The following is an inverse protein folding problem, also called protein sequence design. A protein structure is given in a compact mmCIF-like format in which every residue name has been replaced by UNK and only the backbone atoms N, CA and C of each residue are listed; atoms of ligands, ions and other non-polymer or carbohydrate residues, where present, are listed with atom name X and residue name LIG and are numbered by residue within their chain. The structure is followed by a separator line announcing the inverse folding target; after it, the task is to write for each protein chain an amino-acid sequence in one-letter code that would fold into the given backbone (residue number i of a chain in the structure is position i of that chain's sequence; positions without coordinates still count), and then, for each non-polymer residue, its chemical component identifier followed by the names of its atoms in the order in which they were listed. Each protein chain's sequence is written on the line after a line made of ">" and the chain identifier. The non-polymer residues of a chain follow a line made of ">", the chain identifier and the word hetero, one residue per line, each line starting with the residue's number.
data_IF_647031840813
#
_entry.id   IF_647031840813
#
_cell.length_a   1.000
_cell.length_b   1.000
_cell.length_c   1.000
_cell.angle_alpha   90.00
_cell.angle_beta   90.00
_cell.angle_gamma   90.00
#
_symmetry.space_group_name_H-M   'P 1'
#
loop_
_entity.id
_entity.type
_entity.pdbx_description
1 polymer ?
#
# COMPACT_ATOMS: atom_id res chain seq x y z
N UNK A 1 34.05 19.87 8.35
CA UNK A 1 32.96 20.06 7.32
C UNK A 1 33.97 19.43 5.60
N UNK A 2 33.65 18.34 5.44
CA UNK A 2 34.18 17.59 4.04
C UNK A 2 33.08 17.85 2.91
N UNK A 3 34.28 18.76 2.19
CA UNK A 3 33.87 19.16 0.75
C UNK A 3 33.43 17.84 -0.10
N UNK A 4 31.60 17.93 -0.83
CA UNK A 4 31.81 17.09 -1.81
C UNK A 4 32.38 17.71 -2.53
N UNK A 5 33.10 16.88 -3.47
CA UNK A 5 33.77 17.42 -5.12
C UNK A 5 33.53 16.70 -5.97
N UNK A 6 32.11 15.29 -6.03
CA UNK A 6 32.75 14.73 -7.05
C UNK A 6 30.65 13.94 -6.47
N UNK A 7 29.76 14.06 -7.53
CA UNK A 7 28.41 13.73 -7.38
C UNK A 7 27.66 13.95 -8.10
N UNK A 8 26.11 12.68 -8.70
CA UNK A 8 25.24 13.63 -9.36
C UNK A 8 24.85 15.27 -9.00
N UNK A 9 24.78 15.59 -8.06
CA UNK A 9 24.53 16.91 -7.56
C UNK A 9 25.31 17.62 -7.51
N UNK A 10 26.60 17.34 -8.22
CA UNK A 10 27.74 18.64 -9.08
C UNK A 10 27.21 18.83 -10.38
N UNK A 11 26.37 17.75 -10.84
CA UNK A 11 26.90 18.24 -12.40
C UNK A 11 25.30 18.69 -12.59
N UNK A 12 25.64 19.39 -13.86
CA UNK A 12 24.78 21.01 -14.37
C UNK A 12 23.43 19.82 -14.43
N UNK A 13 23.01 19.09 -14.91
CA UNK A 13 21.54 18.56 -15.53
C UNK A 13 20.84 17.78 -14.74
N UNK A 14 21.21 17.71 -13.08
CA UNK A 14 20.81 17.80 -12.12
C UNK A 14 20.40 18.62 -10.95
N UNK A 15 20.83 19.53 -11.16
CA UNK A 15 20.77 20.53 -10.40
C UNK A 15 19.39 21.58 -10.19
N UNK A 16 19.14 21.05 -8.20
CA UNK A 16 17.70 21.63 -7.93
C UNK A 16 16.71 20.54 -8.08
N UNK A 17 17.17 18.66 -8.53
CA UNK A 17 16.40 17.33 -8.67
C UNK A 17 16.83 16.50 -8.20
N UNK A 18 17.84 16.61 -7.15
CA UNK A 18 18.41 15.40 -6.45
C UNK A 18 17.86 15.90 -4.92
N UNK A 19 17.79 14.67 -4.41
CA UNK A 19 16.70 14.40 -3.09
C UNK A 19 18.50 14.18 -2.49
N UNK A 20 18.67 14.49 -1.25
CA UNK A 20 19.67 14.12 -0.48
C UNK A 20 19.20 13.25 1.19
N UNK A 21 19.67 12.51 1.52
CA UNK A 21 19.36 11.43 2.57
C UNK A 21 20.13 10.97 3.37
N UNK A 22 20.39 11.75 4.81
CA UNK A 22 21.48 11.29 5.16
C UNK A 22 21.05 10.20 6.65
N UNK A 23 22.15 9.21 6.61
CA UNK A 23 21.49 8.47 8.17
C UNK A 23 22.62 7.98 8.82
N UNK A 24 22.94 8.17 10.60
CA UNK A 24 23.88 7.79 10.86
C UNK A 24 23.77 6.39 10.88
N UNK A 25 25.21 5.57 10.92
CA UNK A 25 25.21 4.28 10.82
C UNK A 25 26.49 4.31 12.05
N UNK A 26 26.70 2.96 12.83
CA UNK A 26 27.66 2.78 13.68
C UNK A 26 28.35 1.09 13.28
N UNK A 27 30.13 1.58 13.26
CA UNK A 27 31.10 0.44 12.60
C UNK A 27 30.81 -0.72 13.84
N UNK A 28 31.70 -2.13 13.47
CA UNK A 28 31.67 -2.58 14.73
C UNK A 28 32.54 -2.20 15.31
N UNK A 29 33.57 -1.67 15.49
CA UNK A 29 34.27 -0.73 16.66
C UNK A 29 33.57 0.20 17.31
N UNK A 30 31.92 0.56 17.42
CA UNK A 30 31.27 1.63 17.99
C UNK A 30 31.55 2.85 17.50
N UNK A 31 32.09 3.58 16.19
CA UNK A 31 32.33 4.80 15.91
C UNK A 31 31.07 4.84 14.99
N UNK A 32 30.71 6.39 14.72
CA UNK A 32 29.39 6.62 14.46
C UNK A 32 30.00 7.60 13.06
N UNK A 33 29.21 7.11 12.03
CA UNK A 33 29.46 7.62 10.36
C UNK A 33 28.30 8.09 9.93
N UNK A 34 28.48 9.19 9.01
CA UNK A 34 27.33 9.18 8.28
C UNK A 34 27.43 8.49 6.80
N UNK A 35 26.01 8.03 6.45
CA UNK A 35 25.94 7.57 4.90
C UNK A 35 25.12 8.23 4.19
N UNK A 36 25.20 9.33 3.13
CA UNK A 36 24.02 10.19 2.44
C UNK A 36 23.92 9.58 1.18
N UNK A 37 22.56 9.80 0.61
CA UNK A 37 22.43 9.14 -0.62
C UNK A 37 21.76 10.32 -1.74
N UNK A 38 22.57 10.65 -2.59
CA UNK A 38 21.50 11.39 -3.51
C UNK A 38 20.62 10.68 -4.33
N UNK A 39 19.65 10.84 -4.62
CA UNK A 39 19.05 10.07 -5.62
C UNK A 39 17.73 11.21 -6.47
N UNK A 40 18.06 10.95 -7.77
CA UNK A 40 17.02 11.48 -8.78
C UNK A 40 16.42 10.40 -9.26
N UNK A 41 14.89 10.62 -9.93
CA UNK A 41 13.80 10.10 -10.57
C UNK A 41 14.16 10.16 -12.35
N UNK A 42 15.06 11.52 -12.34
CA UNK A 42 15.24 11.89 -13.64
C UNK A 42 15.87 10.53 -14.03
N UNK A 43 15.95 10.25 -15.76
CA UNK A 43 17.28 9.33 -16.51
C UNK A 43 17.56 8.07 -15.57
N UNK A 44 16.23 7.19 -15.35
CA UNK A 44 16.01 6.11 -14.68
C UNK A 44 16.00 5.78 -13.20
N UNK A 45 15.94 6.79 -12.42
CA UNK A 45 16.03 6.37 -10.90
C UNK A 45 17.42 6.29 -10.50
N UNK A 46 18.38 7.38 -10.82
CA UNK A 46 19.62 6.85 -9.89
C UNK A 46 19.82 7.55 -8.79
N UNK A 47 20.80 6.41 -8.04
CA UNK A 47 21.40 6.91 -6.97
C UNK A 47 22.43 6.96 -6.79
N UNK A 48 23.29 7.46 -5.99
CA UNK A 48 24.70 7.63 -5.39
C UNK A 48 24.90 7.30 -4.19
N UNK A 49 25.59 6.84 -3.33
CA UNK A 49 25.87 6.84 -1.98
C UNK A 49 27.27 7.16 -1.26
N UNK A 50 27.48 8.35 -0.59
CA UNK A 50 28.44 8.67 0.01
C UNK A 50 28.81 8.43 0.94
N UNK A 51 29.35 7.35 1.63
CA UNK A 51 29.47 6.80 2.45
C UNK A 51 30.88 7.49 3.46
N UNK A 52 30.78 8.44 4.63
CA UNK A 52 31.24 8.96 5.25
C UNK A 52 32.45 7.38 6.29
N UNK A 53 32.50 6.28 6.32
CA UNK A 53 33.45 5.19 6.96
C UNK A 53 34.37 5.45 5.83
N UNK A 54 34.01 5.21 4.83
CA UNK A 54 34.70 4.85 3.51
C UNK A 54 36.30 5.99 3.25
N UNK A 55 35.39 7.51 3.62
CA UNK A 55 35.96 8.86 3.40
C UNK A 55 36.77 9.09 4.44
N UNK A 56 36.90 8.85 5.40
CA UNK A 56 37.70 8.53 6.58
C UNK A 56 38.89 7.42 6.61
N UNK A 57 38.87 6.41 5.80
CA UNK A 57 39.46 5.21 5.60
C UNK A 57 40.51 5.04 4.59
N UNK A 58 40.33 6.20 2.89
CA UNK A 58 41.27 6.30 2.39
C UNK A 58 41.41 5.28 1.47
N UNK A 59 40.29 4.06 1.28
CA UNK A 59 40.37 3.18 0.45
C UNK A 59 39.59 3.53 -0.95
N UNK A 60 40.09 3.72 -1.60
CA UNK A 60 38.89 4.00 -2.70
C UNK A 60 39.08 2.75 -4.04
N UNK A 61 37.67 2.27 -3.25
CA UNK A 61 37.16 1.19 -4.17
C UNK A 61 36.69 1.71 -5.52
N UNK A 62 36.91 1.44 -6.39
CA UNK A 62 36.95 1.36 -7.75
C UNK A 62 35.66 1.34 -8.24
N UNK A 63 34.33 2.43 -8.60
CA UNK A 63 33.31 1.96 -8.92
C UNK A 63 33.21 2.06 -10.58
N UNK A 64 33.12 0.66 -10.72
CA UNK A 64 32.36 0.19 -11.85
C UNK A 64 30.78 0.02 -12.04
N UNK A 65 30.23 0.88 -13.01
CA UNK A 65 28.93 0.69 -12.96
C UNK A 65 28.85 -0.32 -13.95
N UNK A 66 28.03 -1.14 -13.51
CA UNK A 66 27.65 -2.10 -14.03
C UNK A 66 26.85 -1.82 -14.88
N UNK A 67 26.44 -1.53 -16.43
CA UNK A 67 25.64 -0.73 -17.36
C UNK A 67 23.97 -1.84 -16.28
N UNK A 68 22.88 -1.00 -15.67
CA UNK A 68 21.96 -2.02 -16.02
C UNK A 68 21.63 -1.74 -17.29
N UNK A 69 20.97 -2.99 -17.86
CA UNK A 69 20.42 -2.81 -19.26
C UNK A 69 19.39 -2.27 -19.15
N UNK A 70 18.97 -1.31 -20.02
CA UNK A 70 18.32 -0.57 -20.20
C UNK A 70 16.90 -1.17 -20.08
N UNK A 71 16.20 -1.46 -18.89
CA UNK A 71 14.90 -1.93 -18.98
C UNK A 71 13.87 -2.14 -20.42
N UNK A 72 13.90 -2.82 -21.20
CA UNK A 72 12.86 -3.42 -22.25
C UNK A 72 11.48 -2.58 -21.61
N UNK A 73 10.90 -1.81 -22.65
CA UNK A 73 9.40 -1.48 -21.86
C UNK A 73 8.65 -2.34 -21.50
N UNK A 74 8.33 -2.55 -20.15
CA UNK A 74 8.07 -4.28 -19.32
C UNK A 74 6.03 -4.29 -20.12
N UNK A 75 6.60 -5.44 -20.94
CA UNK A 75 5.05 -5.52 -20.80
C UNK A 75 3.45 -5.51 -20.00
N UNK A 76 4.24 -6.10 -18.66
CA UNK A 76 3.75 -6.27 -17.89
C UNK A 76 3.01 -4.89 -17.02
N UNK A 77 3.62 -3.20 -17.43
CA UNK A 77 3.17 -2.62 -17.02
C UNK A 77 2.17 -1.63 -17.93
N UNK A 78 2.44 -2.18 -19.45
CA UNK A 78 1.51 -1.74 -20.41
C UNK A 78 -0.37 -2.73 -19.83
N UNK A 79 0.31 -4.36 -19.73
CA UNK A 79 -0.86 -4.89 -19.50
C UNK A 79 -1.56 -4.28 -17.76
N UNK A 80 -0.66 -3.64 -16.78
CA UNK A 80 -1.81 -3.43 -15.79
C UNK A 80 -2.31 -2.04 -15.69
N UNK A 81 -1.78 -1.42 -16.67
CA UNK A 81 -2.33 0.25 -17.40
C UNK A 81 -3.68 -0.30 -18.03
N UNK A 82 -3.64 -1.25 -18.83
CA UNK A 82 -4.66 -1.22 -19.35
C UNK A 82 -5.81 -2.11 -18.67
N UNK A 83 -5.59 -3.34 -17.88
CA UNK A 83 -6.38 -3.80 -16.71
C UNK A 83 -6.96 -2.72 -15.90
N UNK A 84 -6.34 -2.06 -15.17
CA UNK A 84 -7.04 -0.81 -14.06
C UNK A 84 -7.94 0.47 -14.91
N UNK A 85 -7.45 0.96 -16.16
CA UNK A 85 -8.19 1.41 -16.97
C UNK A 85 -9.68 0.51 -17.24
N UNK A 86 -9.63 -0.90 -17.76
CA UNK A 86 -10.83 -2.09 -17.91
C UNK A 86 -11.74 -1.84 -16.55
N UNK A 87 -10.82 -1.59 -15.64
CA UNK A 87 -11.74 -2.29 -14.12
C UNK A 87 -12.14 -0.87 -14.12
N UNK A 88 -11.78 0.38 -14.04
CA UNK A 88 -12.42 1.58 -13.84
C UNK A 88 -13.50 1.68 -14.51
N UNK A 89 -13.52 1.58 -15.70
CA UNK A 89 -14.77 1.37 -16.84
C UNK A 89 -15.84 0.69 -16.19
N UNK A 90 -15.26 -0.35 -16.15
CA UNK A 90 -16.00 -2.01 -15.95
C UNK A 90 -16.96 -1.62 -14.40
N UNK A 91 -16.33 -0.50 -13.64
CA UNK A 91 -16.79 -0.34 -11.99
C UNK A 91 -17.66 0.83 -12.35
N UNK A 92 -17.98 1.68 -13.06
CA UNK A 92 -18.91 2.89 -13.54
C UNK A 92 -20.45 2.26 -13.87
N UNK A 93 -19.75 0.76 -14.76
CA UNK A 93 -21.30 0.39 -15.56
C UNK A 93 -22.19 -1.05 -14.78
N UNK A 94 -21.43 -1.33 -13.67
CA UNK A 94 -21.16 -2.28 -12.57
C UNK A 94 -22.69 -1.86 -11.67
N UNK A 95 -23.73 -2.82 -11.55
CA UNK A 95 -24.94 -2.54 -10.82
C UNK A 95 -24.42 -2.15 -9.27
N UNK A 96 -25.13 -1.57 -8.24
CA UNK A 96 -24.67 -1.28 -7.30
C UNK A 96 -24.99 -2.65 -6.53
N UNK A 97 -24.17 -3.12 -5.68
CA UNK A 97 -24.95 -3.98 -4.71
C UNK A 97 -25.61 -4.01 -3.39
N UNK A 98 -26.69 -4.55 -3.27
CA UNK A 98 -28.22 -4.63 -2.35
C UNK A 98 -28.20 -5.46 -1.28
N UNK A 99 -26.78 -6.56 -1.07
CA UNK A 99 -27.09 -7.43 0.03
C UNK A 99 -27.09 -8.25 -0.23
N UNK A 100 -27.56 -8.93 -1.68
CA UNK A 100 -28.18 -9.98 -2.32
C UNK A 100 -26.88 -10.89 -2.73
N UNK A 101 -25.31 -10.63 -2.82
CA UNK A 101 -24.34 -11.48 -2.67
C UNK A 101 -23.91 -12.61 -1.97
N UNK A 102 -23.84 -13.62 -1.73
CA UNK A 102 -23.22 -14.60 -1.51
C UNK A 102 -22.09 -13.90 -0.08
N UNK A 103 -21.29 -13.06 -0.16
CA UNK A 103 -20.13 -12.84 0.00
C UNK A 103 -20.55 -11.78 1.34
N UNK A 104 -21.75 -10.65 1.16
CA UNK A 104 -22.35 -10.30 2.10
C UNK A 104 -23.35 -10.41 2.89
N UNK A 105 -24.27 -12.07 2.61
CA UNK A 105 -25.04 -12.99 3.30
C UNK A 105 -24.40 -13.54 4.12
N UNK A 106 -23.50 -14.14 3.71
CA UNK A 106 -22.63 -15.20 4.70
C UNK A 106 -22.18 -14.30 5.57
N UNK A 107 -21.67 -13.31 5.89
CA UNK A 107 -20.86 -12.28 6.89
C UNK A 107 -21.99 -11.39 7.52
N UNK A 108 -23.10 -11.18 7.04
CA UNK A 108 -24.34 -10.06 7.80
C UNK A 108 -25.45 -10.35 7.51
N UNK A 109 -25.72 -12.21 7.09
CA UNK A 109 -26.86 -12.38 7.31
C UNK A 109 -27.94 -11.41 6.67
N UNK A 110 -29.26 -11.28 7.89
CA UNK A 110 -30.29 -10.35 7.64
C UNK A 110 -29.63 -8.85 7.73
N UNK A 111 -28.47 -8.06 7.95
CA UNK A 111 -27.91 -6.93 7.72
C UNK A 111 -27.06 -6.97 6.39
N UNK A 112 -27.05 -7.87 5.73
CA UNK A 112 -26.31 -7.37 3.97
C UNK A 112 -26.91 -5.96 3.40
N UNK A 113 -28.38 -5.90 3.54
CA UNK A 113 -28.83 -4.92 2.83
C UNK A 113 -28.34 -3.68 2.75
N UNK A 114 -28.47 -3.56 4.60
CA UNK A 114 -28.13 -2.39 5.35
C UNK A 114 -26.22 -2.16 5.33
N UNK A 115 -26.10 -3.08 5.70
CA UNK A 115 -24.38 -3.02 5.42
C UNK A 115 -23.74 -2.70 4.05
N UNK A 116 -24.49 -2.85 3.00
CA UNK A 116 -24.33 -2.68 1.72
C UNK A 116 -24.21 -1.68 1.25
N UNK A 117 -24.98 -0.48 2.19
CA UNK A 117 -25.23 0.94 1.67
C UNK A 117 -24.18 1.46 2.06
N UNK A 118 -23.34 0.98 2.90
CA UNK A 118 -22.48 2.05 3.73
C UNK A 118 -21.38 2.49 2.76
N UNK A 119 -21.06 1.93 1.79
CA UNK A 119 -19.97 2.22 0.99
C UNK A 119 -20.17 2.01 -0.65
N UNK A 120 -19.73 2.34 -1.45
CA UNK A 120 -19.96 1.99 -3.13
C UNK A 120 -19.55 0.47 -3.65
N UNK A 121 -20.45 -0.12 -3.28
CA UNK A 121 -19.78 -1.80 -3.18
C UNK A 121 -20.72 -2.51 -4.50
N UNK A 122 -20.29 -2.79 -5.88
CA UNK A 122 -20.97 -3.18 -6.97
C UNK A 122 -21.05 -4.98 -7.15
N UNK A 123 -21.62 -4.73 -8.03
CA UNK A 123 -21.53 -6.43 -8.22
C UNK A 123 -21.75 -6.77 -9.29
N UNK A 124 -21.36 -8.35 -9.76
CA UNK A 124 -20.99 -8.49 -11.57
C UNK A 124 -20.67 -10.14 -11.40
N UNK A 125 -20.01 -10.28 -12.93
CA UNK A 125 -19.68 -11.81 -12.70
C UNK A 125 -19.20 -11.91 -13.69
N UNK A 126 -18.11 -12.92 -13.29
CA UNK A 126 -17.21 -13.12 -14.99
C UNK A 126 -16.72 -14.84 -15.33
N UNK A 127 -15.87 -15.05 -15.72
CA UNK A 127 -15.51 -16.90 -15.86
C UNK A 127 -14.93 -17.52 -14.56
N UNK A 128 -14.32 -16.08 -13.57
CA UNK A 128 -14.21 -16.80 -12.14
C UNK A 128 -15.89 -16.74 -11.21
N UNK A 129 -16.93 -16.46 -11.75
CA UNK A 129 -17.83 -16.45 -10.86
C UNK A 129 -18.59 -14.75 -10.78
N UNK A 130 -19.74 -15.05 -9.38
CA UNK A 130 -19.87 -14.14 -9.10
C UNK A 130 -18.93 -12.73 -8.06
N UNK A 131 -19.33 -11.53 -8.42
CA UNK A 131 -18.22 -10.86 -7.59
C UNK A 131 -18.63 -10.06 -7.09
N UNK A 132 -18.48 -8.93 -5.76
CA UNK A 132 -18.49 -8.01 -5.47
C UNK A 132 -17.26 -7.25 -5.93
N UNK A 133 -17.05 -5.93 -5.78
CA UNK A 133 -15.99 -4.90 -6.09
C UNK A 133 -16.20 -3.83 -5.50
N UNK A 134 -15.12 -3.27 -5.00
CA UNK A 134 -14.96 -2.09 -4.44
C UNK A 134 -13.82 -1.17 -4.90
N UNK A 135 -14.02 0.09 -5.01
CA UNK A 135 -12.75 1.11 -5.16
C UNK A 135 -11.80 1.48 -4.09
N UNK A 136 -10.60 1.60 -4.86
CA UNK A 136 -9.62 1.54 -3.81
C UNK A 136 -8.54 2.92 -3.93
N UNK A 137 -8.34 3.78 -2.71
CA UNK A 137 -7.84 5.24 -2.84
C UNK A 137 -6.75 5.27 -1.79
N UNK A 138 -5.79 6.36 -2.66
CA UNK A 138 -4.49 6.51 -2.12
C UNK A 138 -4.45 7.90 -2.47
N UNK A 139 -4.34 8.33 -1.01
CA UNK A 139 -3.78 10.09 -1.30
C UNK A 139 -4.90 10.73 -1.91
N UNK A 140 -6.72 10.36 -1.71
CA UNK A 140 -7.53 11.04 -2.90
C UNK A 140 -7.86 10.56 -3.50
N UNK A 141 -6.48 9.79 -4.81
CA UNK A 141 -7.10 9.67 -6.38
C UNK A 141 -7.53 7.61 -5.63
N UNK A 142 -7.73 7.45 -7.14
CA UNK A 142 -8.17 6.24 -7.04
C UNK A 142 -6.69 5.32 -7.39
N UNK A 143 -6.37 4.29 -6.68
CA UNK A 143 -5.55 3.25 -6.71
C UNK A 143 -5.48 2.16 -7.57
N UNK A 144 -6.46 1.89 -7.36
CA UNK A 144 -7.17 0.49 -7.27
C UNK A 144 -8.64 -0.08 -7.39
N UNK A 145 -8.84 -1.61 -7.70
CA UNK A 145 -10.24 -1.92 -7.23
C UNK A 145 -9.79 -3.12 -6.63
N UNK A 146 -10.65 -4.00 -5.91
CA UNK A 146 -10.40 -5.22 -5.29
C UNK A 146 -12.19 -5.83 -5.90
N UNK A 147 -11.94 -6.83 -6.48
CA UNK A 147 -12.84 -7.78 -6.46
C UNK A 147 -12.94 -9.10 -5.21
N UNK A 148 -13.85 -9.42 -4.70
CA UNK A 148 -14.58 -10.73 -3.67
C UNK A 148 -15.57 -11.38 -4.69
N UNK A 149 -14.71 -12.49 -5.06
CA UNK A 149 -15.75 -13.55 -5.55
C UNK A 149 -16.57 -14.27 -4.67
N UNK A 150 -17.45 -15.34 -4.45
CA UNK A 150 -18.66 -15.97 -4.55
C UNK A 150 -17.72 -17.59 -3.73
N UNK A 151 -16.87 -17.75 -4.67
CA UNK A 151 -15.76 -18.84 -4.45
C UNK A 151 -14.07 -18.35 -4.83
N UNK A 152 -13.20 -19.54 -4.47
CA UNK A 152 -11.92 -19.13 -4.97
C UNK A 152 -11.55 -19.40 -6.53
N UNK A 153 -11.06 -18.26 -7.08
CA UNK A 153 -10.78 -17.96 -8.23
C UNK A 153 -9.50 -19.45 -8.71
N UNK A 154 -10.31 -19.76 -9.89
CA UNK A 154 -9.62 -20.77 -10.56
C UNK A 154 -7.78 -20.59 -10.70
N UNK A 155 -7.55 -21.92 -9.74
CA UNK A 155 -5.93 -22.23 -9.69
C UNK A 155 -5.00 -21.23 -9.04
N UNK A 156 -5.97 -20.46 -7.67
CA UNK A 156 -5.76 -19.46 -6.57
C UNK A 156 -6.19 -20.06 -5.74
N UNK A 157 -5.88 -20.23 -3.97
CA UNK A 157 -6.75 -20.31 -2.75
C UNK A 157 -6.74 -19.04 -2.35
N UNK A 158 -7.56 -18.34 -2.76
CA UNK A 158 -8.41 -17.03 -2.73
C UNK A 158 -9.17 -16.51 -3.52
N UNK A 159 -10.62 -16.19 -3.22
CA UNK A 159 -11.23 -15.57 -3.36
C UNK A 159 -11.07 -13.34 -3.73
N UNK A 160 -9.81 -13.78 -3.50
CA UNK A 160 -9.68 -11.97 -3.97
C UNK A 160 -9.00 -11.50 -4.98
N UNK A 161 -8.88 -10.93 -6.02
CA UNK A 161 -8.79 -9.98 -6.97
C UNK A 161 -8.14 -8.64 -6.59
N UNK A 162 -6.98 -8.22 -6.84
CA UNK A 162 -6.31 -7.00 -6.83
C UNK A 162 -5.54 -6.02 -8.00
N UNK A 163 -6.90 -5.19 -8.51
CA UNK A 163 -6.54 -4.44 -9.90
C UNK A 163 -6.45 -3.28 -9.38
N UNK A 164 -4.64 -2.95 -8.94
CA UNK A 164 -3.61 -1.58 -9.35
C UNK A 164 -3.12 -1.08 -9.95
N UNK A 165 -3.17 0.20 -9.87
CA UNK A 165 -2.23 0.88 -10.70
C UNK A 165 -1.40 0.47 -10.80
N UNK A 166 -0.17 1.57 -11.60
CA UNK A 166 1.55 1.25 -11.74
C UNK A 166 2.13 1.16 -10.13
N UNK A 167 1.67 1.96 -9.53
CA UNK A 167 2.58 2.11 -7.66
C UNK A 167 2.24 1.05 -7.01
N UNK A 168 0.95 0.18 -7.74
CA UNK A 168 1.19 -1.03 -6.95
C UNK A 168 0.04 -0.92 -5.23
N UNK A 169 -0.07 -1.90 -4.53
CA UNK A 169 -1.17 -2.20 -3.46
C UNK A 169 -0.83 -1.29 -2.42
N UNK A 170 0.65 -1.25 -2.06
CA UNK A 170 0.99 -0.40 -0.70
C UNK A 170 0.39 0.75 -0.55
N UNK A 171 -0.33 1.23 0.65
CA UNK A 171 -1.15 2.64 0.67
C UNK A 171 -2.46 2.25 0.19
N UNK A 172 -2.64 1.53 -0.52
CA UNK A 172 -4.33 1.75 -1.26
C UNK A 172 -4.99 1.27 0.16
N UNK A 173 -6.39 1.38 0.03
CA UNK A 173 -7.17 1.02 0.80
C UNK A 173 -8.37 1.57 0.46
N UNK A 174 -9.76 0.52 0.99
CA UNK A 174 -11.33 1.03 0.88
C UNK A 174 -11.45 2.19 1.88
N UNK A 175 -12.29 3.11 1.50
CA UNK A 175 -12.68 4.18 2.41
C UNK A 175 -13.84 3.97 2.44
N UNK A 176 -14.19 3.59 3.71
CA UNK A 176 -15.80 4.06 3.98
C UNK A 176 -15.91 5.27 5.19
N UNK A 177 -16.61 6.21 4.65
CA UNK A 177 -17.24 7.41 4.96
C UNK A 177 -17.57 7.06 6.53
N UNK A 178 -17.70 8.04 7.39
CA UNK A 178 -18.52 8.55 8.91
C UNK A 178 -18.72 9.61 9.26
N UNK A 179 -19.06 10.12 10.54
CA UNK A 179 -18.88 11.30 10.52
C UNK A 179 -18.25 11.97 11.84
N UNK A 180 -16.78 11.31 12.29
CA UNK A 180 -15.98 11.41 13.16
C UNK A 180 -14.76 11.71 12.83
N UNK A 181 -14.40 12.19 12.71
CA UNK A 181 -12.57 12.35 13.56
C UNK A 181 -11.57 11.42 13.71
N UNK A 182 -11.99 10.11 14.17
CA UNK A 182 -11.64 8.97 14.69
C UNK A 182 -11.64 8.03 13.06
N UNK A 183 -10.54 7.59 12.77
CA UNK A 183 -10.34 6.57 11.48
C UNK A 183 -9.98 5.13 12.11
N UNK A 184 -11.08 4.37 12.11
CA UNK A 184 -10.55 2.93 11.84
C UNK A 184 -9.91 2.43 10.66
N UNK A 185 -8.62 1.67 10.94
CA UNK A 185 -8.06 0.67 10.42
C UNK A 185 -8.30 -1.10 10.57
N UNK A 186 -8.78 -1.12 9.38
CA UNK A 186 -9.11 -2.72 9.60
C UNK A 186 -8.25 -3.43 8.30
N UNK A 187 -8.00 -4.97 8.90
CA UNK A 187 -7.46 -5.54 7.63
C UNK A 187 -8.14 -5.80 6.32
N UNK A 188 -9.43 -6.17 6.66
CA UNK A 188 -10.27 -6.66 5.77
C UNK A 188 -12.14 -5.85 5.60
N UNK A 189 -12.65 -6.47 4.51
CA UNK A 189 -13.65 -5.67 3.97
C UNK A 189 -14.86 -5.70 5.13
N UNK A 190 -15.30 -6.88 5.27
CA UNK A 190 -16.06 -7.91 6.43
C UNK A 190 -15.98 -7.02 7.57
N UNK A 191 -14.85 -7.05 8.07
CA UNK A 191 -14.26 -6.19 9.22
C UNK A 191 -14.56 -4.87 9.31
N UNK A 192 -14.13 -3.99 8.29
CA UNK A 192 -14.09 -2.93 8.15
C UNK A 192 -15.69 -2.40 8.04
N UNK A 193 -16.75 -3.15 7.64
CA UNK A 193 -17.60 -2.72 7.38
C UNK A 193 -18.70 -3.34 8.34
N UNK A 194 -18.35 -4.52 9.32
CA UNK A 194 -18.96 -4.21 10.87
C UNK A 194 -18.66 -3.10 11.49
N UNK A 195 -17.54 -2.37 11.38
CA UNK A 195 -16.64 -1.55 12.28
C UNK A 195 -17.59 -0.30 12.19
N UNK A 196 -17.53 0.26 10.82
CA UNK A 196 -18.54 1.07 10.08
C UNK A 196 -19.96 1.01 10.43
N UNK A 197 -20.48 -0.17 10.41
CA UNK A 197 -22.08 -0.42 10.76
C UNK A 197 -22.46 -0.09 12.44
N UNK A 198 -21.64 -0.44 13.34
CA UNK A 198 -21.62 -0.51 14.67
C UNK A 198 -21.09 1.07 15.50
N UNK A 199 -20.21 1.32 14.35
CA UNK A 199 -19.42 2.40 15.16
C UNK A 199 -20.37 4.21 14.39
N UNK A 200 -20.47 4.43 13.17
CA UNK A 200 -20.79 5.01 12.26
C UNK A 200 -19.18 6.26 11.91
N UNK A 201 -18.24 5.68 12.30
CA UNK A 201 -16.92 6.41 12.22
C UNK A 201 -16.03 6.00 10.75
N UNK A 202 -15.64 6.86 10.38
CA UNK A 202 -14.42 6.44 8.89
C UNK A 202 -13.77 5.30 9.15
N UNK A 203 -13.84 4.72 8.51
CA UNK A 203 -12.97 3.34 8.46
C UNK A 203 -12.24 3.08 6.92
N UNK A 204 -11.01 2.64 6.97
CA UNK A 204 -9.99 3.01 6.10
C UNK A 204 -9.95 1.32 5.92
N UNK A 205 -10.26 0.55 5.09
CA UNK A 205 -9.82 -1.05 4.91
C UNK A 205 -8.15 -1.39 4.53
N UNK A 206 -7.42 -1.86 4.95
CA UNK A 206 -6.29 -1.95 3.98
C UNK A 206 -5.73 -2.86 3.29
N UNK A 207 -6.84 -4.66 3.07
CA UNK A 207 -6.73 -4.67 2.48
C UNK A 207 -6.29 -6.42 3.35
N UNK A 208 -5.11 -6.22 3.64
CA UNK A 208 -4.33 -7.96 4.08
C UNK A 208 -3.30 -6.74 5.11
N UNK A 209 -3.40 -7.94 6.53
CA UNK A 209 -2.27 -7.80 7.44
C UNK A 209 -1.12 -6.56 6.68
N UNK A 210 -0.20 -7.00 5.94
CA UNK A 210 1.00 -6.06 5.45
C UNK A 210 0.82 -4.89 5.04
N UNK A 211 -0.12 -4.53 4.68
CA UNK A 211 -0.40 -3.42 3.97
C UNK A 211 -0.95 -2.19 5.54
N UNK A 212 -1.25 -2.22 6.30
CA UNK A 212 -1.79 -1.77 7.63
C UNK A 212 -1.05 -0.86 8.04
N UNK A 213 0.42 -1.56 7.95
CA UNK A 213 1.13 0.32 8.19
C UNK A 213 1.59 0.95 6.86
N UNK A 214 1.36 0.55 5.75
CA UNK A 214 1.27 1.52 4.91
C UNK A 214 0.40 1.99 4.55
N UNK A 215 -1.02 1.88 4.93
CA UNK A 215 -1.96 2.91 5.26
C UNK A 215 -2.22 3.90 6.45
N UNK A 216 -1.40 2.90 7.63
CA UNK A 216 -1.32 3.81 8.83
C UNK A 216 -0.72 4.97 8.43
N UNK A 217 0.70 4.73 7.67
CA UNK A 217 1.34 5.48 7.36
C UNK A 217 1.07 6.89 6.62
N UNK A 218 0.10 6.06 5.77
CA UNK A 218 -0.70 7.72 4.52
C UNK A 218 -1.31 8.41 5.27
N UNK A 219 -2.16 8.03 6.52
CA UNK A 219 -3.04 8.83 7.46
C UNK A 219 -2.23 9.12 8.75
N UNK A 220 -1.00 9.74 8.85
CA UNK A 220 -0.52 9.52 9.92
C UNK A 220 -0.58 11.21 10.07
N UNK A 221 -0.76 11.26 11.65
CA UNK A 221 -1.06 12.51 12.12
C UNK A 221 -2.56 12.64 12.69
N UNK A 222 -3.24 11.82 11.79
CA UNK A 222 -4.79 11.79 12.48
C UNK A 222 -5.18 10.79 13.27
N UNK A 223 -6.35 10.94 14.41
CA UNK A 223 -6.51 9.89 15.18
C UNK A 223 -7.37 8.74 15.14
N UNK A 224 -6.25 7.97 15.19
CA UNK A 224 -5.65 6.35 13.74
C UNK A 224 -6.43 5.34 15.46
N UNK A 225 -7.31 3.95 14.65
CA UNK A 225 -7.02 3.22 16.16
C UNK A 225 -7.72 1.92 14.82
N UNK A 226 -6.39 1.17 15.18
CA UNK A 226 -6.31 0.13 15.01
C UNK A 226 -7.50 -1.36 14.76
N UNK A 227 -7.79 -1.48 14.08
CA UNK A 227 -9.01 -2.92 14.81
C UNK A 227 -8.22 -4.00 13.63
N UNK A 228 -7.72 -4.77 14.33
CA UNK A 228 -7.42 -6.22 13.14
C UNK A 228 -7.99 -7.48 14.31
N UNK A 229 -8.48 -8.37 13.29
CA UNK A 229 -8.79 -9.62 13.27
C UNK A 229 -7.90 -10.11 14.80
N UNK A 230 -8.92 -10.74 15.55
CA UNK A 230 -8.29 -11.65 16.63
C UNK A 230 -8.34 -13.07 15.99
N UNK A 231 -7.54 -13.52 14.97
CA UNK A 231 -7.85 -15.09 14.21
C UNK A 231 -6.37 -15.20 14.85
N UNK A 232 -6.27 -16.11 15.75
CA UNK A 232 -4.32 -16.90 16.35
C UNK A 232 -4.55 -18.01 14.91
N UNK A 233 -3.11 -18.53 13.86
CA UNK A 233 -3.30 -19.03 13.38
C UNK A 233 -1.70 -19.68 13.68
N UNK A 234 -1.70 -20.97 13.61
CA UNK A 234 -0.55 -21.80 14.01
C UNK A 234 0.94 -20.84 14.05
N UNK A 235 1.22 -20.08 13.35
CA UNK A 235 1.92 -19.46 13.86
C UNK A 235 1.60 -17.84 14.13
N UNK A 236 0.87 -17.72 15.36
CA UNK A 236 0.60 -16.63 15.81
C UNK A 236 -0.69 -15.49 15.40
N UNK A 237 -1.02 -14.51 16.28
CA UNK A 237 -1.68 -13.39 15.25
C UNK A 237 -1.11 -12.94 14.39
N UNK A 238 -0.97 -12.58 13.10
CA UNK A 238 -0.37 -11.76 12.29
C UNK A 238 -0.72 -10.68 12.58
N UNK A 239 -2.38 -10.24 12.15
CA UNK A 239 -3.15 -9.39 12.13
C UNK A 239 -2.37 -7.82 13.25
N UNK A 240 -2.88 -8.82 14.70
CA UNK A 240 -2.16 -8.34 15.90
C UNK A 240 -0.91 -8.06 16.04
N UNK A 241 0.17 -8.57 15.34
CA UNK A 241 1.15 -8.26 15.37
C UNK A 241 1.74 -7.46 14.38
N UNK A 242 1.09 -7.09 13.47
CA UNK A 242 1.20 -5.95 12.35
C UNK A 242 0.98 -4.44 12.71
N UNK A 243 -0.56 -4.82 13.56
CA UNK A 243 -1.23 -3.61 13.80
C UNK A 243 -0.50 -2.66 15.05
N UNK A 244 0.29 -3.68 16.27
CA UNK A 244 1.02 -3.34 17.00
C UNK A 244 2.17 -2.97 16.46
N UNK A 245 2.81 -3.30 15.76
CA UNK A 245 3.87 -2.50 14.61
C UNK A 245 3.61 -1.10 14.19
N UNK A 246 2.73 -1.20 13.86
CA UNK A 246 1.54 -0.05 13.03
C UNK A 246 1.82 0.40 14.01
N UNK A 247 0.98 0.92 15.20
CA UNK A 247 0.55 1.55 16.71
C UNK A 247 2.25 2.52 17.14
N UNK A 248 2.76 1.34 17.20
CA UNK A 248 3.72 1.67 17.89
C UNK A 248 4.84 2.52 17.18
N UNK A 249 4.77 2.56 15.92
CA UNK A 249 5.67 3.10 14.89
C UNK A 249 4.80 4.92 14.99
N UNK A 250 3.40 5.01 14.65
CA UNK A 250 2.98 5.89 14.51
C UNK A 250 1.75 6.76 15.68
N UNK A 251 2.08 6.40 17.02
CA UNK A 251 1.40 6.63 17.74
C UNK A 251 -0.06 6.37 18.19
N UNK A 252 -0.84 5.04 17.22
CA UNK A 252 -2.39 5.23 17.14
C UNK A 252 -2.96 4.26 17.91
N UNK A 253 -3.88 4.18 18.23
CA UNK A 253 -4.34 3.28 19.33
C UNK A 253 -4.67 1.52 19.15
#
# INVERSE_FOLDING_TARGET
>A
PFKITRGIELERKYQGKVACFGRLYKSKSGKEYPRINFHTNKHGGITETWNGYNAEHDNPIPFTPKPRQPKTKDNSDEWRTKRFNAAKALFKDLPTETGEHSYLISKFQAQAPDVAKLTDIRRGADEHGSYIMVELMRSGFVAGYQKIYDKNIKSRETNKDYIVNAEGKNGAYLLIDGDSDKIYITEGLATGLTVAFATGNTVAVALDAGNIIHVAESLAGQNITIAADNDAGNNGNTGILKAIEAAKSLAAR
#
